data_IF_127626379014
#
_entry.id   IF_127626379014
#
_cell.length_a   1.000
_cell.length_b   1.000
_cell.length_c   1.000
_cell.angle_alpha   90.00
_cell.angle_beta   90.00
_cell.angle_gamma   90.00
#
_symmetry.space_group_name_H-M   'P 1'
#
loop_
_entity.id
_entity.type
_entity.pdbx_description
1 polymer ?
#
# COMPACT_ATOMS: atom_id res chain seq x y z
N UNK A 1 -5.44 -20.76 -2.96
CA UNK A 1 -3.66 -19.78 -3.33
C UNK A 1 -3.07 -20.23 -2.48
N UNK A 2 -1.81 -20.68 -2.50
CA UNK A 2 -0.48 -21.14 -1.72
C UNK A 2 0.49 -20.10 -1.03
N UNK A 3 0.71 -20.61 -0.08
CA UNK A 3 1.25 -19.55 0.70
C UNK A 3 2.64 -18.96 0.50
N UNK A 4 3.22 -19.44 -0.48
CA UNK A 4 4.37 -18.82 -1.49
C UNK A 4 3.52 -18.05 -2.85
N UNK A 5 2.45 -18.00 -2.76
CA UNK A 5 1.47 -17.14 -4.12
C UNK A 5 0.85 -15.82 -3.13
N UNK A 6 0.57 -16.52 -1.28
CA UNK A 6 0.13 -15.41 -0.98
C UNK A 6 1.11 -14.19 -0.74
N UNK A 7 2.51 -14.74 -0.47
CA UNK A 7 3.65 -13.68 -0.43
C UNK A 7 3.79 -13.02 -1.67
N UNK A 8 3.82 -13.83 -2.57
CA UNK A 8 4.26 -12.80 -4.02
C UNK A 8 3.15 -11.36 -4.24
N UNK A 9 2.02 -11.90 -3.86
CA UNK A 9 1.01 -10.92 -3.92
C UNK A 9 1.57 -9.67 -3.13
N UNK A 10 1.48 -10.17 -1.68
CA UNK A 10 1.38 -9.25 -0.64
C UNK A 10 3.15 -8.76 -0.74
N UNK A 11 4.07 -9.07 -1.37
CA UNK A 11 5.54 -8.31 -1.06
C UNK A 11 4.87 -7.48 -2.34
N UNK A 12 3.75 -7.61 -3.72
CA UNK A 12 3.90 -6.64 -4.84
C UNK A 12 2.61 -5.56 -3.99
N UNK A 13 1.92 -5.80 -3.33
CA UNK A 13 1.27 -4.65 -2.93
C UNK A 13 1.66 -3.98 -1.84
N UNK A 14 2.68 -4.43 -0.99
CA UNK A 14 4.09 -3.59 -0.41
C UNK A 14 4.13 -2.54 -0.83
N UNK A 15 5.07 -2.95 -1.84
CA UNK A 15 5.77 -2.23 -3.10
C UNK A 15 5.25 -0.90 -3.77
N UNK A 16 3.84 -1.50 -4.02
CA UNK A 16 3.05 -0.26 -4.77
C UNK A 16 2.65 0.42 -3.45
N UNK A 17 2.43 0.22 -2.50
CA UNK A 17 2.51 1.20 -1.05
C UNK A 17 3.48 2.17 -1.46
N UNK A 18 4.77 1.50 -1.07
CA UNK A 18 6.15 2.63 -1.12
C UNK A 18 6.17 3.30 -2.12
N UNK A 19 6.01 3.01 -3.63
CA UNK A 19 6.26 3.66 -4.19
C UNK A 19 5.16 4.51 -4.22
N UNK A 20 3.71 4.83 -4.33
CA UNK A 20 2.93 5.69 -3.80
C UNK A 20 3.18 6.67 -3.04
N UNK A 21 3.69 6.07 -1.80
CA UNK A 21 4.64 7.24 -0.38
C UNK A 21 5.51 8.02 -1.25
N UNK A 22 6.62 7.46 -1.97
CA UNK A 22 7.18 8.20 -2.98
C UNK A 22 7.03 9.37 -3.44
N UNK A 23 5.67 8.69 -4.34
CA UNK A 23 5.38 9.95 -5.11
C UNK A 23 4.60 10.76 -4.59
N UNK A 24 3.81 10.50 -3.59
CA UNK A 24 3.14 11.86 -2.55
C UNK A 24 4.59 12.71 -2.43
N UNK A 25 5.70 12.59 -1.60
CA UNK A 25 6.37 12.91 -1.36
C UNK A 25 7.26 13.85 -1.98
N UNK A 26 7.32 13.37 -3.62
CA UNK A 26 7.76 14.17 -4.58
C UNK A 26 6.89 15.59 -5.37
N UNK A 27 5.21 14.85 -4.89
CA UNK A 27 3.97 15.97 -5.31
C UNK A 27 4.60 17.18 -4.44
N UNK A 28 4.42 16.86 -2.93
CA UNK A 28 4.44 17.74 -2.02
C UNK A 28 5.56 18.67 -2.30
N UNK A 29 6.50 18.63 -2.89
CA UNK A 29 7.68 19.61 -3.45
C UNK A 29 7.38 20.31 -4.48
N UNK A 30 6.59 19.71 -5.32
CA UNK A 30 6.14 20.18 -7.06
C UNK A 30 4.68 21.11 -7.34
N UNK A 31 3.65 20.62 -6.16
CA UNK A 31 2.22 21.12 -6.71
C UNK A 31 2.13 21.81 -5.72
N UNK A 32 0.67 23.20 -6.12
CA UNK A 32 -0.42 23.60 -5.10
C UNK A 32 -0.18 22.53 -3.61
N UNK A 33 -0.78 23.11 -2.77
CA UNK A 33 -1.78 22.48 -1.45
C UNK A 33 -2.68 21.68 -2.23
N UNK A 34 -3.55 22.02 -2.92
CA UNK A 34 -4.69 21.74 -3.35
C UNK A 34 -4.44 20.56 -4.49
N UNK A 35 -3.35 21.41 -5.37
CA UNK A 35 -3.45 19.80 -5.94
C UNK A 35 -2.69 18.50 -5.36
N UNK A 36 -2.03 18.77 -4.47
CA UNK A 36 -1.50 17.79 -3.80
C UNK A 36 -2.26 17.24 -2.61
N UNK A 37 -3.21 17.73 -2.20
CA UNK A 37 -4.57 16.98 -1.37
C UNK A 37 -5.17 16.30 -2.64
N UNK A 38 -5.87 16.47 -3.45
CA UNK A 38 -6.05 15.74 -4.75
C UNK A 38 -5.52 14.45 -4.80
N UNK A 39 -4.33 14.70 -5.18
CA UNK A 39 -3.54 13.09 -5.74
C UNK A 39 -3.19 12.84 -4.30
N UNK A 40 -3.45 13.47 -3.24
CA UNK A 40 -3.22 12.53 -1.91
C UNK A 40 -4.44 11.30 -1.80
N UNK A 41 -5.63 12.08 -1.80
CA UNK A 41 -6.77 11.20 -1.91
C UNK A 41 -6.97 10.30 -2.96
N UNK A 42 -6.87 10.59 -4.03
CA UNK A 42 -6.40 9.45 -4.85
C UNK A 42 -5.75 8.28 -4.37
N UNK A 43 -4.32 8.62 -4.21
CA UNK A 43 -3.51 7.64 -3.71
C UNK A 43 -3.59 6.69 -2.78
N UNK A 44 -4.70 7.71 -1.41
CA UNK A 44 -4.60 7.00 -0.39
C UNK A 44 -6.70 5.68 -0.75
N UNK A 45 -6.80 6.07 -1.59
CA UNK A 45 -8.32 5.07 -2.07
C UNK A 45 -7.66 4.08 -2.49
N UNK A 46 -6.41 3.85 -3.38
CA UNK A 46 -5.53 2.82 -3.74
C UNK A 46 -4.95 1.70 -2.45
N UNK A 47 -4.20 2.79 -1.79
CA UNK A 47 -3.47 1.87 -0.31
C UNK A 47 -4.83 1.63 0.52
N UNK A 48 -6.03 2.11 0.49
CA UNK A 48 -7.19 1.89 1.61
C UNK A 48 -7.43 0.01 0.66
N UNK A 49 -7.55 0.12 -0.55
CA UNK A 49 -8.19 -1.06 -1.16
C UNK A 49 -6.41 -2.05 -1.18
N UNK A 50 -5.59 -1.64 -1.13
CA UNK A 50 -4.69 -2.50 -0.94
C UNK A 50 -4.53 -3.54 0.55
N UNK A 51 -4.93 -2.70 1.39
CA UNK A 51 -4.92 -2.69 3.17
C UNK A 51 -5.91 -3.71 3.07
N UNK A 52 -7.17 -3.40 3.22
CA UNK A 52 -8.49 -3.72 2.91
C UNK A 52 -8.58 -5.22 2.41
N UNK A 53 -8.67 -4.99 1.21
CA UNK A 53 -8.81 -6.23 0.12
C UNK A 53 -7.61 -7.58 -0.29
N UNK A 54 -6.33 -6.94 0.05
CA UNK A 54 -5.09 -7.88 -0.48
C UNK A 54 -4.01 -8.09 0.99
N UNK A 55 -3.75 -7.30 1.79
CA UNK A 55 -2.89 -7.39 2.80
C UNK A 55 -3.24 -8.24 3.60
N UNK A 56 -4.81 -7.30 4.44
CA UNK A 56 -5.26 -7.87 5.89
C UNK A 56 -6.07 -9.36 5.39
N UNK A 57 -6.65 -9.89 3.99
CA UNK A 57 -7.12 -10.92 4.27
C UNK A 57 -5.99 -12.04 3.89
N UNK A 58 -4.87 -11.51 3.59
CA UNK A 58 -3.22 -12.62 3.01
C UNK A 58 -2.72 -12.65 4.41
N UNK A 59 -2.70 -11.84 5.28
CA UNK A 59 -2.08 -12.21 6.89
C UNK A 59 -3.22 -12.42 7.45
N UNK A 60 -4.29 -12.36 7.22
CA UNK A 60 -5.69 -13.22 8.55
C UNK A 60 -5.14 -14.87 8.08
N UNK A 61 -4.87 -15.06 6.67
CA UNK A 61 -4.74 -16.22 6.49
C UNK A 61 -3.44 -17.20 6.80
N UNK A 62 -2.38 -15.89 7.04
CA UNK A 62 -0.69 -16.61 6.83
C UNK A 62 -0.43 -15.24 7.64
N UNK A 63 -0.38 -15.59 9.00
CA UNK A 63 -0.25 -14.49 10.09
C UNK A 63 1.61 -14.85 10.41
N UNK A 64 2.17 -15.62 9.59
CA UNK A 64 3.52 -15.07 9.84
C UNK A 64 4.26 -14.52 8.60
N UNK A 65 2.95 -14.27 7.82
CA UNK A 65 3.32 -13.41 6.60
C UNK A 65 3.74 -11.57 7.14
N UNK A 66 3.06 -11.13 8.12
CA UNK A 66 2.69 -10.09 8.79
C UNK A 66 4.05 -9.00 8.26
N UNK A 67 3.94 -8.07 7.98
CA UNK A 67 4.84 -7.65 8.02
C UNK A 67 5.15 -6.61 8.85
N UNK A 68 7.14 -6.85 9.77
CA UNK A 68 6.79 -6.23 10.52
C UNK A 68 6.50 -4.52 11.11
N UNK A 69 6.67 -3.93 10.12
CA UNK A 69 6.18 -2.21 10.20
C UNK A 69 4.50 -2.59 10.72
N UNK A 70 3.79 -3.52 10.57
CA UNK A 70 2.18 -3.34 10.94
C UNK A 70 2.39 -3.88 12.52
N UNK A 71 3.07 -4.64 12.87
CA UNK A 71 2.76 -4.68 14.71
C UNK A 71 2.80 -3.90 15.62
#
# INVERSE_FOLDING_TARGET
MSKENAKKILDLALKQGAEQDAMLEELKTNCSDEEFEEYRGMASRILGSLLFEIINPIVKKYPDLKPKEMD
#
